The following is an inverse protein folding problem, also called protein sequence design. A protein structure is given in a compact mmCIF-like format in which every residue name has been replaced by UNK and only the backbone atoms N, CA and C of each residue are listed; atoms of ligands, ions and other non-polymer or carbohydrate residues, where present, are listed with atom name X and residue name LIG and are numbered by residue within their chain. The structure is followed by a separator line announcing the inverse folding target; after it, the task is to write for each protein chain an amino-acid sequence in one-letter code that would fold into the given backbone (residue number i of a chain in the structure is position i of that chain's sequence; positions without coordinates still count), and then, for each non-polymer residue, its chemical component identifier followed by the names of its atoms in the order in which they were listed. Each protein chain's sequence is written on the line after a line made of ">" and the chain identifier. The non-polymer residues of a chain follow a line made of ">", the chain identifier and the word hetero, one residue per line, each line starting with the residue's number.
data_IF_382761646255
#
_entry.id   IF_382761646255
#
_cell.length_a   1.000
_cell.length_b   1.000
_cell.length_c   1.000
_cell.angle_alpha   90.00
_cell.angle_beta   90.00
_cell.angle_gamma   90.00
#
_symmetry.space_group_name_H-M   'P 1'
#
loop_
_entity.id
_entity.type
_entity.pdbx_description
1 polymer ?
#
# COMPACT_ATOMS: atom_id res chain seq x y z
N UNK A 1 34.57 -16.15 56.79
CA UNK A 1 34.97 -15.71 55.34
C UNK A 1 35.18 -13.83 56.01
N UNK A 2 36.16 -13.81 54.59
CA UNK A 2 36.66 -11.84 54.85
C UNK A 2 35.90 -11.39 54.50
N UNK A 3 36.14 -9.91 55.30
CA UNK A 3 34.78 -8.79 54.99
C UNK A 3 35.50 -7.75 54.10
N UNK A 4 36.24 -8.32 53.14
CA UNK A 4 36.89 -7.27 52.29
C UNK A 4 36.73 -7.06 50.91
N UNK A 5 36.37 -7.72 50.83
CA UNK A 5 35.20 -7.59 49.19
C UNK A 5 33.25 -6.91 49.32
N UNK A 6 33.49 -6.03 49.85
CA UNK A 6 31.99 -5.32 49.72
C UNK A 6 31.61 -4.41 48.85
N UNK A 7 30.56 -4.13 48.36
CA UNK A 7 29.89 -3.62 47.46
C UNK A 7 29.79 -1.77 48.25
N UNK A 8 30.24 -1.06 47.15
CA UNK A 8 30.10 0.32 47.19
C UNK A 8 29.12 0.59 47.39
N UNK A 9 28.20 1.45 48.68
CA UNK A 9 26.93 1.73 48.47
C UNK A 9 27.00 2.93 48.85
N UNK A 10 27.69 4.36 49.10
CA UNK A 10 27.48 5.41 48.66
C UNK A 10 29.16 5.68 47.70
N UNK A 11 29.19 6.21 46.64
CA UNK A 11 29.93 6.90 45.56
C UNK A 11 30.84 7.89 46.56
N UNK A 12 32.11 7.97 45.85
CA UNK A 12 33.07 8.82 45.89
C UNK A 12 32.80 10.44 45.64
N UNK A 13 32.42 11.50 46.38
CA UNK A 13 32.11 12.85 45.91
C UNK A 13 33.22 13.24 45.85
N UNK A 14 32.81 14.39 44.54
CA UNK A 14 33.93 15.30 43.60
C UNK A 14 34.20 15.79 44.78
N UNK A 15 35.49 16.77 45.16
CA UNK A 15 35.99 17.51 46.04
C UNK A 15 37.10 18.20 45.09
N UNK A 16 37.70 19.30 45.23
CA UNK A 16 38.83 20.14 45.10
C UNK A 16 39.79 19.20 45.42
N UNK A 17 40.38 18.50 44.36
CA UNK A 17 41.62 17.68 44.80
C UNK A 17 42.73 18.04 44.00
N UNK A 18 43.87 17.81 45.32
CA UNK A 18 45.52 18.58 45.02
C UNK A 18 45.56 18.57 43.68
N UNK A 19 45.65 19.32 42.66
CA UNK A 19 46.20 18.97 41.52
C UNK A 19 48.08 19.15 41.33
N UNK A 20 48.77 18.18 41.68
CA UNK A 20 50.63 18.36 42.12
C UNK A 20 50.47 18.81 40.58
N UNK A 21 52.44 19.38 40.19
CA UNK A 21 52.61 19.67 38.91
C UNK A 21 52.84 18.95 37.93
N UNK A 22 52.77 17.19 38.53
CA UNK A 22 52.51 16.52 37.13
C UNK A 22 50.95 16.64 36.02
N UNK A 23 51.47 16.56 34.69
CA UNK A 23 50.86 16.51 33.77
C UNK A 23 50.23 15.21 33.42
N UNK A 24 49.51 14.99 32.88
CA UNK A 24 49.49 13.59 31.82
C UNK A 24 49.16 13.80 30.54
N UNK A 25 49.76 12.94 29.69
CA UNK A 25 49.59 13.18 27.99
C UNK A 25 48.61 13.54 27.68
N UNK A 26 47.21 13.17 27.99
CA UNK A 26 45.65 13.74 27.46
C UNK A 26 45.60 15.16 27.94
N UNK A 27 46.36 16.24 28.65
CA UNK A 27 46.14 17.38 29.20
C UNK A 27 47.44 18.26 28.37
N UNK A 28 48.35 17.55 27.77
CA UNK A 28 48.48 18.56 26.18
C UNK A 28 47.88 19.41 26.11
N UNK A 29 48.29 20.67 25.13
CA UNK A 29 46.91 20.98 24.61
C UNK A 29 47.07 20.41 23.29
N UNK A 30 45.40 20.88 23.31
CA UNK A 30 44.97 19.72 21.93
C UNK A 30 43.59 20.65 21.65
N UNK A 31 43.25 20.85 20.53
CA UNK A 31 41.07 21.53 20.19
C UNK A 31 41.85 22.97 20.83
N UNK A 32 42.35 23.42 20.20
CA UNK A 32 42.32 24.71 20.92
C UNK A 32 41.86 25.92 20.52
N UNK A 33 40.94 25.40 18.97
CA UNK A 33 40.14 26.22 18.73
C UNK A 33 38.20 25.52 18.82
N UNK A 34 37.57 26.39 19.15
CA UNK A 34 36.48 25.83 19.24
C UNK A 34 35.46 26.23 17.80
N UNK A 35 34.99 25.50 16.95
CA UNK A 35 34.32 25.52 15.85
C UNK A 35 33.24 26.16 16.43
N UNK A 36 32.75 27.14 15.61
CA UNK A 36 31.20 27.97 15.35
C UNK A 36 30.66 27.56 14.12
N UNK A 37 29.45 27.47 14.12
CA UNK A 37 28.15 27.38 13.64
C UNK A 37 28.40 28.38 12.22
N UNK A 38 28.52 28.02 11.33
CA UNK A 38 29.24 28.92 10.03
C UNK A 38 27.43 29.18 9.52
N UNK A 39 26.64 30.33 8.29
CA UNK A 39 25.63 30.25 7.68
C UNK A 39 25.22 28.79 6.82
N UNK A 40 24.09 28.69 7.01
CA UNK A 40 23.84 27.38 6.59
C UNK A 40 23.55 25.72 7.31
N UNK A 41 24.64 26.25 8.23
CA UNK A 41 24.63 25.00 9.35
C UNK A 41 23.60 24.72 10.43
N UNK A 42 22.71 25.58 10.57
CA UNK A 42 21.94 25.72 11.53
C UNK A 42 22.14 26.32 12.65
N UNK A 43 23.09 27.81 12.05
CA UNK A 43 22.94 28.74 13.31
C UNK A 43 21.60 29.14 13.88
N UNK A 44 21.68 29.64 15.37
CA UNK A 44 20.82 29.54 16.27
C UNK A 44 19.49 30.86 15.51
N UNK A 45 20.38 32.32 14.95
CA UNK A 45 19.63 32.98 14.49
C UNK A 45 18.69 32.43 12.71
N UNK A 46 19.07 31.44 12.19
CA UNK A 46 18.42 30.77 11.41
C UNK A 46 17.46 30.18 11.55
N UNK A 47 17.35 29.36 12.97
CA UNK A 47 16.59 28.45 13.94
C UNK A 47 15.26 29.11 14.08
N UNK A 48 15.66 30.10 14.40
CA UNK A 48 14.54 31.38 14.78
C UNK A 48 13.59 32.25 14.12
N UNK A 49 14.39 32.58 12.51
CA UNK A 49 13.54 33.06 11.69
C UNK A 49 12.91 31.55 10.65
N UNK A 50 12.80 30.66 11.19
CA UNK A 50 12.46 28.76 10.18
C UNK A 50 11.19 28.91 11.07
N UNK A 51 9.90 28.37 10.39
CA UNK A 51 9.21 27.87 10.89
C UNK A 51 9.23 26.55 10.65
N UNK A 52 9.99 25.85 12.02
CA UNK A 52 10.12 24.59 11.92
C UNK A 52 9.02 23.61 12.34
N UNK A 53 7.89 23.81 12.90
CA UNK A 53 6.06 23.41 12.45
C UNK A 53 6.12 22.78 11.21
N UNK A 54 6.00 23.78 10.15
CA UNK A 54 5.79 23.60 8.79
C UNK A 54 6.89 22.55 8.35
N UNK A 55 7.64 22.81 8.25
CA UNK A 55 8.78 22.28 7.46
C UNK A 55 8.55 20.80 7.47
N UNK A 56 8.27 20.34 8.93
CA UNK A 56 8.40 18.97 9.73
C UNK A 56 7.11 18.40 9.39
N UNK A 57 6.24 19.12 8.84
CA UNK A 57 4.85 18.57 8.55
C UNK A 57 4.83 18.24 6.75
N UNK A 58 5.74 18.68 6.53
CA UNK A 58 6.15 18.86 4.75
C UNK A 58 6.75 17.31 4.50
N UNK A 59 7.94 17.33 5.42
CA UNK A 59 9.04 16.34 5.35
C UNK A 59 8.29 14.89 6.13
N UNK A 60 7.40 14.88 6.77
CA UNK A 60 6.36 14.27 7.10
C UNK A 60 5.46 13.36 5.90
N UNK A 61 5.25 14.31 5.22
CA UNK A 61 4.16 14.07 3.99
C UNK A 61 5.40 13.75 2.95
N UNK A 62 6.18 13.86 2.51
CA UNK A 62 7.04 13.50 1.68
C UNK A 62 7.59 12.14 2.13
N UNK A 63 7.72 11.65 3.39
CA UNK A 63 8.39 10.72 3.91
C UNK A 63 7.02 9.75 3.26
N UNK A 64 5.91 9.61 4.08
CA UNK A 64 4.33 8.93 4.06
C UNK A 64 4.29 8.69 2.52
N UNK A 65 4.46 10.04 1.27
CA UNK A 65 4.27 9.62 0.31
C UNK A 65 5.32 8.33 -0.37
N UNK A 66 6.77 8.96 -0.27
CA UNK A 66 7.60 7.87 -0.68
C UNK A 66 7.54 6.40 0.04
N UNK A 67 6.60 5.95 1.10
CA UNK A 67 6.99 4.67 1.92
C UNK A 67 5.48 4.69 1.09
N UNK A 68 4.34 5.21 0.89
CA UNK A 68 3.19 4.75 -0.03
C UNK A 68 3.44 4.42 -1.47
N UNK A 69 4.72 5.17 -1.78
CA UNK A 69 4.66 4.82 -3.31
C UNK A 69 3.63 5.81 -4.28
N UNK A 70 3.09 6.69 -3.60
CA UNK A 70 2.08 7.65 -4.07
C UNK A 70 2.55 9.14 -4.75
N UNK A 71 2.71 9.72 -5.87
CA UNK A 71 3.11 11.08 -5.85
C UNK A 71 2.74 11.86 -5.15
N UNK A 72 3.29 13.20 -4.63
CA UNK A 72 3.09 13.92 -3.34
C UNK A 72 2.09 14.62 -3.71
N UNK A 73 1.17 14.75 -4.77
CA UNK A 73 0.33 16.00 -5.41
C UNK A 73 -1.15 15.95 -4.62
N UNK A 74 -1.11 15.05 -4.24
CA UNK A 74 -2.96 15.34 -3.45
C UNK A 74 -2.67 15.47 -1.85
N UNK A 75 -3.77 16.53 -1.14
CA UNK A 75 -3.49 16.92 -0.49
C UNK A 75 -4.21 15.65 0.75
N UNK A 76 -3.30 14.97 1.32
CA UNK A 76 -4.00 13.81 2.00
C UNK A 76 -4.98 14.64 3.27
N UNK A 77 -5.68 15.05 3.64
CA UNK A 77 -7.01 15.11 4.33
C UNK A 77 -6.90 14.27 5.56
N UNK A 78 -6.40 14.33 6.57
CA UNK A 78 -6.77 14.09 7.76
C UNK A 78 -7.24 12.38 7.95
N UNK A 79 -6.09 11.83 8.30
CA UNK A 79 -6.02 10.85 9.93
C UNK A 79 -4.75 10.33 10.39
N UNK A 80 -4.18 10.93 10.50
CA UNK A 80 -3.00 10.61 11.80
C UNK A 80 -3.53 9.58 12.87
N UNK A 81 -3.35 8.38 12.86
CA UNK A 81 -3.12 7.89 14.45
C UNK A 81 -2.69 8.86 15.24
N UNK A 82 -2.84 9.59 16.22
CA UNK A 82 -2.59 9.72 17.31
C UNK A 82 -2.24 8.41 18.05
N UNK A 83 -0.92 8.16 17.80
CA UNK A 83 -0.33 7.47 18.74
C UNK A 83 0.02 7.97 20.13
N UNK A 84 -1.23 7.61 21.01
CA UNK A 84 -1.08 7.89 22.66
C UNK A 84 -0.69 7.11 23.18
N UNK A 85 0.53 8.00 23.64
CA UNK A 85 1.63 7.65 24.61
C UNK A 85 1.05 7.01 25.84
N UNK A 86 1.16 5.37 25.92
CA UNK A 86 0.77 4.73 27.15
C UNK A 86 1.06 5.27 28.31
N UNK A 87 0.49 5.48 28.87
CA UNK A 87 0.50 5.57 30.13
C UNK A 87 0.93 4.20 30.97
N UNK A 88 1.34 4.19 32.10
CA UNK A 88 1.63 2.47 32.75
C UNK A 88 0.41 2.08 33.34
N UNK A 89 0.26 0.72 33.20
CA UNK A 89 -0.52 0.04 33.44
C UNK A 89 -1.04 -0.17 34.78
N UNK A 90 -2.16 0.72 35.52
CA UNK A 90 -2.59 0.44 36.81
C UNK A 90 -3.88 -0.57 36.44
N UNK A 91 -3.88 -1.60 37.38
CA UNK A 91 -4.57 -2.73 37.64
C UNK A 91 -5.78 -1.65 38.48
N UNK A 92 -6.77 -2.64 38.42
CA UNK A 92 -7.88 -2.15 38.79
C UNK A 92 -9.36 -2.74 38.56
N UNK A 93 -9.73 -3.46 38.61
CA UNK A 93 -11.28 -3.93 38.30
C UNK A 93 -12.26 -3.17 38.72
N UNK A 94 -13.09 -2.68 38.17
CA UNK A 94 -14.58 -2.85 38.32
C UNK A 94 -15.56 -2.06 37.57
N UNK A 95 -16.92 -2.74 37.58
CA UNK A 95 -18.06 -2.21 36.78
C UNK A 95 -18.32 -0.54 35.85
N UNK A 96 -19.36 -1.09 35.11
CA UNK A 96 -20.33 -0.25 34.84
C UNK A 96 -20.77 0.93 33.84
N UNK A 97 -21.35 0.31 32.76
CA UNK A 97 -22.43 1.41 32.01
C UNK A 97 -22.49 2.67 31.69
N UNK A 98 -22.53 2.81 30.36
CA UNK A 98 -23.69 3.77 29.35
C UNK A 98 -22.51 5.04 29.30
N UNK A 99 -22.30 5.85 28.34
CA UNK A 99 -22.90 5.51 26.94
C UNK A 99 -22.82 6.60 26.01
N UNK A 100 -23.58 6.91 24.60
CA UNK A 100 -23.34 8.09 23.81
C UNK A 100 -22.41 8.20 22.41
N UNK A 101 -22.22 8.47 21.49
CA UNK A 101 -23.09 7.60 20.75
C UNK A 101 -23.00 6.57 19.20
N UNK A 102 -23.80 5.94 19.11
CA UNK A 102 -23.54 4.53 18.42
C UNK A 102 -24.37 4.89 17.32
N UNK A 103 -24.20 5.14 15.63
CA UNK A 103 -25.01 4.92 14.79
C UNK A 103 -25.48 3.64 14.45
N UNK A 104 -26.81 3.69 14.52
CA UNK A 104 -27.66 2.10 14.82
C UNK A 104 -27.91 1.04 13.59
N UNK A 105 -27.02 -0.02 13.00
CA UNK A 105 -26.33 -0.75 12.37
C UNK A 105 -28.24 -0.73 11.51
N UNK A 106 -29.00 -0.86 12.01
CA UNK A 106 -30.63 -0.91 11.11
C UNK A 106 -30.71 0.22 9.94
N UNK A 107 -30.43 1.27 10.40
CA UNK A 107 -30.11 2.55 9.74
C UNK A 107 -29.69 2.65 8.36
N UNK A 108 -28.36 1.80 8.44
CA UNK A 108 -27.07 1.58 7.31
C UNK A 108 -27.76 0.60 6.43
N UNK A 109 -28.60 -1.03 7.07
CA UNK A 109 -29.63 -2.02 6.73
C UNK A 109 -30.78 -1.56 5.73
N UNK A 110 -31.49 -0.59 5.75
CA UNK A 110 -32.48 0.19 5.62
C UNK A 110 -32.11 0.86 3.71
N UNK A 111 -31.29 1.82 4.32
CA UNK A 111 -30.55 2.82 3.06
C UNK A 111 -29.87 1.23 1.99
N UNK A 112 -29.17 0.41 2.35
CA UNK A 112 -28.93 -0.72 1.36
C UNK A 112 -30.06 -1.47 0.86
N UNK A 113 -30.89 -1.29 1.14
CA UNK A 113 -32.28 -2.48 0.64
C UNK A 113 -32.93 -1.55 0.25
N UNK A 114 -33.31 0.01 -0.28
CA UNK A 114 -33.62 0.99 -1.13
C UNK A 114 -33.17 0.92 -2.36
N UNK A 115 -31.59 1.01 -2.28
CA UNK A 115 -29.93 1.15 -3.47
C UNK A 115 -30.22 -0.15 -4.20
N UNK A 116 -30.42 -1.72 -3.46
CA UNK A 116 -30.35 -2.64 -4.44
C UNK A 116 -32.23 -3.14 -4.69
N UNK A 117 -32.72 -2.27 -4.63
CA UNK A 117 -34.21 -2.73 -4.61
C UNK A 117 -34.72 -2.29 -6.21
N UNK A 118 -33.77 -1.10 -6.90
CA UNK A 118 -33.67 -0.32 -8.40
C UNK A 118 -32.90 -1.21 -8.98
N UNK A 119 -32.32 -2.58 -8.84
CA UNK A 119 -30.82 -3.48 -9.66
C UNK A 119 -31.79 -4.22 -9.73
N UNK A 120 -33.00 -5.15 -9.11
CA UNK A 120 -33.39 -6.18 -9.08
C UNK A 120 -35.04 -6.17 -9.76
N UNK A 121 -35.10 -5.08 -10.41
CA UNK A 121 -36.62 -5.11 -10.75
C UNK A 121 -36.54 -5.17 -12.54
N UNK A 122 -36.11 -6.39 -13.19
CA UNK A 122 -36.07 -6.82 -14.58
C UNK A 122 -37.43 -6.86 -15.16
N UNK A 123 -37.82 -6.19 -15.97
CA UNK A 123 -39.32 -6.47 -17.20
C UNK A 123 -39.07 -6.66 -18.05
N UNK A 124 -39.02 -7.73 -19.31
CA UNK A 124 -38.61 -7.77 -20.45
C UNK A 124 -40.11 -7.53 -21.06
N UNK A 125 -39.66 -6.64 -22.46
CA UNK A 125 -41.04 -6.10 -23.20
C UNK A 125 -40.90 -5.46 -24.33
N UNK A 126 -40.61 -5.85 -25.33
CA UNK A 126 -40.64 -5.50 -27.24
C UNK A 126 -41.20 -4.05 -27.64
N UNK A 127 -40.64 -4.11 -29.11
CA UNK A 127 -40.67 -3.12 -29.91
C UNK A 127 -42.06 -2.37 -30.51
N UNK A 128 -41.85 -1.36 -30.74
CA UNK A 128 -42.73 -0.73 -31.82
C UNK A 128 -43.06 0.85 -31.78
N UNK A 129 -42.78 1.32 -33.29
CA UNK A 129 -43.35 2.28 -34.01
C UNK A 129 -43.34 4.17 -33.42
N UNK A 130 -42.80 4.79 -34.02
CA UNK A 130 -43.66 6.64 -34.24
C UNK A 130 -43.73 7.88 -33.39
N UNK A 131 -43.42 9.01 -33.27
CA UNK A 131 -43.13 9.60 -34.53
C UNK A 131 -42.67 11.07 -34.38
N UNK A 132 -42.08 11.20 -35.50
CA UNK A 132 -42.01 13.25 -35.34
C UNK A 132 -42.73 14.10 -35.21
N UNK A 133 -42.04 15.66 -35.07
CA UNK A 133 -42.19 16.80 -34.94
C UNK A 133 -41.14 17.95 -35.43
N UNK A 134 -41.39 18.55 -36.37
CA UNK A 134 -40.89 19.33 -37.10
C UNK A 134 -40.71 21.03 -36.37
N UNK A 135 -39.83 21.44 -36.34
CA UNK A 135 -39.96 23.29 -36.42
C UNK A 135 -39.23 23.99 -36.75
N UNK A 136 -39.34 24.67 -38.31
CA UNK A 136 -38.44 25.61 -39.29
C UNK A 136 -37.81 26.57 -38.43
N UNK A 137 -36.16 26.90 -38.90
CA UNK A 137 -36.16 28.21 -39.04
C UNK A 137 -34.76 28.11 -40.13
N UNK A 138 -35.25 28.47 -41.40
CA UNK A 138 -34.54 27.89 -43.16
C UNK A 138 -33.98 30.08 -42.95
N UNK A 139 -32.45 30.04 -43.07
CA UNK A 139 -32.04 30.43 -44.36
C UNK A 139 -30.31 30.15 -45.05
N UNK A 140 -30.41 28.98 -44.03
CA UNK A 140 -28.56 28.23 -44.77
C UNK A 140 -28.87 26.64 -45.32
N UNK A 141 -29.75 25.96 -44.54
CA UNK A 141 -29.56 24.39 -44.77
C UNK A 141 -29.71 23.42 -45.75
N UNK A 142 -30.33 24.31 -46.94
CA UNK A 142 -30.84 23.23 -47.66
C UNK A 142 -29.41 22.51 -49.02
N UNK A 143 -28.12 23.60 -48.71
CA UNK A 143 -27.29 22.83 -49.26
C UNK A 143 -26.54 21.96 -48.14
N UNK A 144 -26.87 21.59 -47.02
CA UNK A 144 -25.97 21.13 -45.89
C UNK A 144 -26.72 19.87 -45.80
N UNK A 145 -28.15 19.35 -46.03
CA UNK A 145 -28.80 18.57 -46.19
C UNK A 145 -28.17 17.63 -46.80
N UNK A 146 -28.19 17.80 -48.28
CA UNK A 146 -27.60 17.25 -49.20
C UNK A 146 -26.30 16.31 -49.05
N UNK A 147 -25.31 16.80 -48.48
CA UNK A 147 -23.82 16.48 -47.83
C UNK A 147 -24.03 15.50 -46.84
N UNK A 148 -25.08 15.64 -46.26
CA UNK A 148 -24.78 14.81 -44.83
C UNK A 148 -25.85 13.15 -45.48
N UNK A 149 -26.81 13.67 -46.09
CA UNK A 149 -27.41 12.18 -47.00
C UNK A 149 -26.38 11.62 -47.57
N UNK A 150 -25.74 12.31 -48.51
CA UNK A 150 -24.08 11.60 -49.03
C UNK A 150 -23.34 10.30 -48.19
N UNK A 151 -22.81 11.43 -46.74
CA UNK A 151 -21.85 10.60 -45.99
C UNK A 151 -22.65 10.03 -45.23
N UNK A 152 -24.13 9.98 -44.93
CA UNK A 152 -25.14 8.87 -44.39
C UNK A 152 -25.05 7.64 -45.00
N UNK A 153 -25.43 7.99 -46.18
CA UNK A 153 -25.41 7.00 -47.32
C UNK A 153 -24.12 6.35 -47.70
N UNK A 154 -23.08 6.73 -47.57
CA UNK A 154 -21.99 6.31 -47.52
C UNK A 154 -21.25 5.49 -46.07
N UNK A 155 -21.28 6.07 -44.52
CA UNK A 155 -21.27 5.64 -43.93
C UNK A 155 -22.64 3.99 -43.72
N UNK A 156 -23.68 4.28 -43.99
CA UNK A 156 -24.47 2.94 -43.96
C UNK A 156 -23.38 1.76 -44.81
N UNK A 157 -22.61 2.25 -46.25
CA UNK A 157 -22.11 1.56 -46.90
C UNK A 157 -21.21 0.66 -46.06
N UNK A 158 -20.28 1.31 -45.35
CA UNK A 158 -19.15 0.80 -45.02
C UNK A 158 -19.25 0.56 -43.57
N UNK A 159 -20.74 0.56 -42.91
CA UNK A 159 -21.23 -0.09 -41.56
C UNK A 159 -21.71 -1.32 -41.93
N UNK A 160 -22.34 -1.68 -43.47
CA UNK A 160 -22.85 -3.17 -43.98
C UNK A 160 -22.03 -3.99 -44.37
N UNK A 161 -20.64 -2.92 -44.69
CA UNK A 161 -19.42 -3.98 -45.10
C UNK A 161 -18.51 -4.57 -44.07
N UNK A 162 -18.24 -3.71 -42.91
CA UNK A 162 -17.62 -4.16 -41.42
C UNK A 162 -18.53 -5.37 -41.08
N UNK A 163 -20.14 -4.81 -40.92
CA UNK A 163 -21.22 -6.29 -40.40
C UNK A 163 -20.77 -7.51 -41.14
N UNK A 164 -20.56 -7.89 -42.75
CA UNK A 164 -20.12 -8.78 -43.44
C UNK A 164 -18.81 -9.01 -43.12
N UNK A 165 -18.44 -8.33 -42.78
CA UNK A 165 -16.26 -9.07 -42.58
C UNK A 165 -16.67 -9.65 -40.66
N UNK A 166 -17.30 -9.06 -40.17
CA UNK A 166 -17.39 -9.44 -38.57
C UNK A 166 -18.23 -10.74 -38.65
N UNK A 167 -19.49 -10.84 -39.92
CA UNK A 167 -19.83 -12.20 -39.27
C UNK A 167 -19.15 -13.42 -40.13
N UNK A 168 -18.55 -12.63 -41.42
CA UNK A 168 -17.62 -13.91 -41.83
C UNK A 168 -16.49 -14.31 -40.70
N UNK A 169 -15.46 -13.60 -39.91
CA UNK A 169 -14.64 -13.81 -38.91
C UNK A 169 -15.40 -14.59 -37.60
N UNK A 170 -16.31 -14.29 -37.53
CA UNK A 170 -17.47 -14.83 -36.22
C UNK A 170 -17.60 -16.68 -37.27
N UNK A 171 -18.24 -16.85 -38.35
CA UNK A 171 -17.83 -18.03 -38.53
C UNK A 171 -16.54 -18.73 -38.53
N UNK A 172 -15.59 -18.19 -39.56
CA UNK A 172 -14.51 -18.54 -38.97
C UNK A 172 -14.37 -19.47 -37.85
N UNK A 173 -14.36 -18.25 -36.84
CA UNK A 173 -13.96 -18.68 -35.21
C UNK A 173 -14.89 -20.09 -35.05
N UNK A 174 -16.14 -20.17 -35.56
CA UNK A 174 -17.12 -21.25 -35.31
C UNK A 174 -16.27 -22.60 -35.90
N UNK A 175 -16.25 -22.04 -37.37
CA UNK A 175 -15.68 -23.27 -38.12
C UNK A 175 -14.02 -24.25 -37.14
N UNK A 176 -12.91 -23.12 -36.41
CA UNK A 176 -12.11 -23.50 -35.84
C UNK A 176 -12.48 -24.13 -34.55
N UNK A 177 -13.73 -23.89 -34.04
CA UNK A 177 -13.65 -24.42 -32.36
C UNK A 177 -14.38 -26.05 -32.75
N UNK A 178 -15.37 -26.22 -33.77
CA UNK A 178 -15.42 -27.74 -34.55
C UNK A 178 -14.97 -28.18 -34.42
N UNK A 179 -13.62 -27.37 -35.07
CA UNK A 179 -12.40 -28.37 -35.25
C UNK A 179 -11.38 -28.94 -34.93
N UNK A 180 -11.33 -28.35 -33.39
CA UNK A 180 -10.21 -28.08 -32.63
C UNK A 180 -10.89 -28.60 -31.35
N UNK A 181 -12.39 -28.08 -30.81
CA UNK A 181 -13.05 -28.38 -29.89
C UNK A 181 -13.43 -29.34 -29.23
N UNK A 182 -13.02 -30.72 -30.38
CA UNK A 182 -13.10 -31.86 -30.12
C UNK A 182 -11.82 -33.00 -29.88
N UNK A 183 -11.43 -32.88 -28.20
CA UNK A 183 -10.13 -33.46 -27.73
C UNK A 183 -10.67 -35.14 -28.19
N UNK A 184 -11.16 -35.60 -28.50
CA UNK A 184 -11.08 -37.17 -29.06
C UNK A 184 -11.00 -37.78 -30.43
N UNK A 185 -11.31 -36.28 -31.29
CA UNK A 185 -10.27 -36.47 -32.55
C UNK A 185 -9.11 -36.02 -32.95
N UNK A 186 -8.72 -35.33 -31.49
CA UNK A 186 -7.17 -34.51 -31.79
C UNK A 186 -6.28 -35.63 -30.43
N UNK A 187 -6.20 -37.30 -31.05
CA UNK A 187 -5.22 -38.11 -29.97
C UNK A 187 -4.12 -37.43 -30.19
N UNK A 188 -3.54 -36.76 -28.72
CA UNK A 188 -2.45 -36.64 -28.33
C UNK A 188 -2.04 -37.46 -27.40
N UNK A 189 -1.21 -38.36 -27.80
CA UNK A 189 -0.37 -39.27 -27.43
C UNK A 189 0.43 -39.28 -25.97
N UNK A 190 -0.60 -39.04 -25.43
CA UNK A 190 -0.13 -38.71 -23.81
C UNK A 190 0.12 -39.91 -22.76
N UNK A 191 1.86 -40.22 -22.93
CA UNK A 191 2.57 -41.01 -22.82
C UNK A 191 3.00 -40.41 -21.22
N UNK A 192 2.38 -40.29 -20.45
CA UNK A 192 2.89 -39.80 -18.74
C UNK A 192 4.53 -40.68 -18.78
N UNK A 193 5.23 -40.03 -18.97
CA UNK A 193 6.95 -40.89 -18.58
C UNK A 193 6.79 -40.59 -16.88
N UNK A 194 7.14 -42.00 -16.54
CA UNK A 194 7.30 -41.49 -15.09
C UNK A 194 8.46 -40.79 -14.72
N UNK A 195 8.36 -39.88 -14.16
CA UNK A 195 9.39 -39.17 -14.13
C UNK A 195 10.21 -39.81 -12.52
N UNK A 196 11.61 -39.30 -12.43
CA UNK A 196 12.61 -40.03 -11.13
C UNK A 196 12.05 -39.37 -10.11
N UNK A 197 11.41 -38.19 -10.18
CA UNK A 197 11.08 -37.69 -8.65
C UNK A 197 9.51 -38.24 -8.19
N UNK A 198 8.79 -39.26 -8.97
CA UNK A 198 7.93 -39.52 -9.01
C UNK A 198 7.65 -40.78 -7.41
N UNK A 199 9.20 -41.71 -7.30
CA UNK A 199 9.06 -42.51 -6.23
C UNK A 199 10.01 -42.38 -5.14
N UNK A 200 9.64 -40.86 -4.70
CA UNK A 200 10.01 -40.22 -3.69
C UNK A 200 8.51 -40.12 -2.33
N UNK A 201 9.17 -40.74 -1.46
CA UNK A 201 7.94 -40.79 -0.24
C UNK A 201 7.53 -39.56 0.42
N UNK A 202 8.07 -38.42 -0.07
CA UNK A 202 8.00 -36.99 0.26
C UNK A 202 7.89 -36.15 -0.43
N UNK A 203 6.81 -35.31 -0.96
CA UNK A 203 6.57 -34.44 -2.32
C UNK A 203 6.30 -32.82 -1.76
N UNK A 204 6.99 -31.65 -2.17
CA UNK A 204 6.88 -30.66 -1.85
C UNK A 204 6.85 -29.93 0.09
N UNK A 205 8.00 -30.49 0.29
CA UNK A 205 7.88 -30.70 2.18
C UNK A 205 8.26 -29.12 2.26
N UNK A 206 8.99 -28.19 1.57
CA UNK A 206 9.20 -26.71 1.78
C UNK A 206 7.79 -25.82 0.79
N UNK A 207 7.08 -26.28 0.42
CA UNK A 207 6.12 -25.62 -0.17
C UNK A 207 5.35 -24.65 1.25
N UNK A 208 5.71 -23.68 0.85
CA UNK A 208 4.91 -22.42 1.79
C UNK A 208 5.78 -22.12 3.09
N UNK A 209 6.82 -22.97 3.13
CA UNK A 209 7.58 -22.69 4.49
C UNK A 209 8.78 -21.25 4.31
N UNK A 210 8.49 -20.35 3.13
CA UNK A 210 8.33 -19.22 2.86
C UNK A 210 8.18 -18.15 4.04
N UNK A 211 9.09 -17.74 4.86
CA UNK A 211 8.90 -16.69 6.01
C UNK A 211 8.41 -15.24 5.79
N UNK A 212 7.16 -15.54 5.43
CA UNK A 212 6.34 -14.72 5.21
C UNK A 212 6.57 -13.46 6.27
N UNK A 213 6.99 -13.46 7.10
CA UNK A 213 7.22 -12.19 8.53
C UNK A 213 8.35 -11.48 7.72
N UNK A 214 8.17 -10.19 7.64
CA UNK A 214 9.64 -9.73 7.41
C UNK A 214 10.84 -9.67 8.59
N UNK A 215 11.57 -9.05 8.32
CA UNK A 215 12.87 -8.59 9.70
C UNK A 215 11.78 -8.04 10.40
N UNK A 216 11.58 -8.57 11.42
CA UNK A 216 11.28 -8.26 13.11
C UNK A 216 12.23 -8.19 14.00
N UNK A 217 12.27 -6.77 14.58
CA UNK A 217 13.25 -6.42 15.70
C UNK A 217 12.76 -6.41 16.89
N UNK A 218 13.48 -7.74 17.95
CA UNK A 218 13.24 -8.13 18.77
C UNK A 218 14.12 -7.53 20.16
N UNK A 219 13.43 -6.68 21.01
CA UNK A 219 14.18 -6.11 22.14
C UNK A 219 14.64 -7.27 23.00
N UNK A 220 15.10 -7.99 22.56
CA UNK A 220 15.60 -8.94 23.58
C UNK A 220 17.15 -10.01 23.16
N UNK A 221 17.90 -9.87 23.93
CA UNK A 221 19.46 -10.12 23.33
C UNK A 221 19.79 -11.62 23.21
N UNK A 222 18.81 -12.08 23.53
CA UNK A 222 19.16 -14.04 23.19
C UNK A 222 18.25 -14.70 22.74
N UNK A 223 16.83 -13.85 22.44
CA UNK A 223 15.76 -14.49 21.10
C UNK A 223 16.10 -13.57 20.06
N UNK A 224 16.60 -12.23 20.05
CA UNK A 224 16.86 -11.58 18.45
C UNK A 224 17.72 -12.83 17.89
N UNK A 225 17.06 -12.56 16.34
CA UNK A 225 17.27 -13.16 15.33
C UNK A 225 19.04 -13.26 14.63
N UNK A 226 19.28 -12.28 15.35
CA UNK A 226 20.76 -11.51 15.39
C UNK A 226 21.26 -12.75 16.15
N UNK A 227 20.72 -13.06 17.65
CA UNK A 227 21.73 -13.79 18.41
C UNK A 227 21.27 -15.39 18.11
N UNK A 228 20.84 -15.43 17.16
CA UNK A 228 19.82 -16.70 17.17
C UNK A 228 20.81 -17.08 15.92
N UNK A 229 21.26 -16.32 15.16
CA UNK A 229 22.67 -16.76 13.85
C UNK A 229 23.68 -16.35 14.12
N UNK A 230 24.00 -15.53 15.59
CA UNK A 230 25.35 -15.73 15.87
C UNK A 230 26.01 -17.39 16.76
N UNK A 231 24.66 -17.52 17.47
CA UNK A 231 24.96 -19.02 17.85
C UNK A 231 25.12 -20.22 17.03
N UNK A 232 24.29 -20.12 15.60
CA UNK A 232 24.06 -20.70 14.88
C UNK A 232 25.22 -20.90 14.11
N UNK A 233 26.03 -20.07 14.17
CA UNK A 233 27.17 -19.84 13.51
C UNK A 233 28.47 -19.82 14.05
N UNK A 234 29.02 -19.84 15.25
CA UNK A 234 29.86 -20.01 16.08
C UNK A 234 29.83 -20.98 16.99
N UNK A 235 29.14 -22.00 17.40
CA UNK A 235 28.27 -23.06 17.94
C UNK A 235 27.77 -23.78 17.12
N UNK A 236 28.39 -24.81 17.29
CA UNK A 236 28.17 -26.60 16.18
C UNK A 236 27.58 -27.57 17.05
#
# INVERSE_FOLDING_TARGET
>A
MTTAHRPTFDPAQGREALRGPAYHQRLLPAHMHLKTRQLGQGSEGEVQQRDLRAELLQAEAAHFAKKRGVPVDEPIIESAPKRQIGGPPSGGDDSGAAGEIEEDPEAKRRRILEETRDIDADSDGSEDDSSEDESDEEDEEAELMRELEKIKKERQEQKAKEERERAAEEEEQREVDIARGNPLLNSQDFNLKRRWDDDVVFKNQARGTEQKRGPEFVNDLLRSDFHKRFMSKYVR
#
